data_IF_294240592789
#
_entry.id   IF_294240592789
#
_cell.length_a   1.000
_cell.length_b   1.000
_cell.length_c   1.000
_cell.angle_alpha   90.00
_cell.angle_beta   90.00
_cell.angle_gamma   90.00
#
_symmetry.space_group_name_H-M   'P 1'
#
loop_
_entity.id
_entity.type
_entity.pdbx_description
1 polymer ?
#
# COMPACT_ATOMS: atom_id res chain seq x y z
N UNK A 1 11.00 -19.54 26.88
CA UNK A 1 11.05 -19.17 25.68
C UNK A 1 10.45 -18.18 25.41
N UNK A 2 10.45 -16.82 25.47
CA UNK A 2 9.89 -15.57 25.63
C UNK A 2 8.25 -15.87 25.72
N UNK A 3 7.49 -16.22 26.87
CA UNK A 3 5.85 -15.96 26.98
C UNK A 3 5.37 -14.66 26.94
N UNK A 4 4.31 -14.84 25.89
CA UNK A 4 3.62 -13.97 25.03
C UNK A 4 2.74 -13.18 26.44
N UNK A 5 2.01 -14.19 26.97
CA UNK A 5 1.29 -13.50 28.46
C UNK A 5 1.68 -13.30 29.25
N UNK A 6 3.10 -13.88 29.92
CA UNK A 6 3.86 -13.24 30.89
C UNK A 6 4.26 -11.98 30.76
N UNK A 7 4.85 -11.70 29.32
CA UNK A 7 5.05 -9.92 28.80
C UNK A 7 4.22 -8.99 28.94
N UNK A 8 2.67 -9.81 28.40
CA UNK A 8 1.46 -9.35 28.55
C UNK A 8 1.08 -8.62 30.33
N UNK A 9 1.13 -9.66 31.02
CA UNK A 9 1.07 -9.15 32.38
C UNK A 9 1.99 -7.98 32.27
N UNK A 10 3.45 -8.21 32.12
CA UNK A 10 4.27 -7.12 33.13
C UNK A 10 4.43 -6.12 32.31
N UNK A 11 3.97 -5.57 30.76
CA UNK A 11 3.55 -4.49 30.21
C UNK A 11 1.79 -3.96 31.02
N UNK A 12 1.32 -4.63 31.06
CA UNK A 12 -0.04 -3.89 31.89
C UNK A 12 0.43 -3.59 33.27
N UNK A 13 0.86 -4.58 34.48
CA UNK A 13 1.68 -4.23 35.37
C UNK A 13 2.18 -2.85 35.32
N UNK A 14 3.69 -3.02 35.29
CA UNK A 14 4.19 -1.25 34.58
C UNK A 14 3.60 -0.10 33.98
N UNK A 15 2.23 -0.37 33.24
CA UNK A 15 1.62 0.80 32.59
C UNK A 15 0.43 0.90 34.08
N UNK A 16 0.09 0.21 34.48
CA UNK A 16 -0.86 0.70 35.94
C UNK A 16 -0.17 0.87 37.09
N UNK A 17 0.73 0.46 36.98
CA UNK A 17 2.13 1.52 38.09
C UNK A 17 2.09 3.09 37.83
N UNK A 18 2.60 3.27 36.88
CA UNK A 18 2.82 4.69 35.84
C UNK A 18 1.43 5.30 35.83
N UNK A 19 -0.04 5.11 36.47
CA UNK A 19 -1.58 5.13 36.30
C UNK A 19 -1.72 5.81 34.95
N UNK A 20 -1.45 5.22 33.54
CA UNK A 20 -1.51 5.68 32.25
C UNK A 20 -2.64 4.31 31.81
N UNK A 21 -3.86 4.81 31.16
CA UNK A 21 -4.77 3.85 30.46
C UNK A 21 -3.36 3.07 28.97
N UNK A 22 -4.27 2.04 28.46
CA UNK A 22 -3.53 1.44 27.32
C UNK A 22 -3.70 2.39 26.30
N UNK A 23 -4.32 3.30 25.64
CA UNK A 23 -4.78 4.54 24.77
C UNK A 23 -3.58 5.14 25.33
N UNK A 24 -3.57 5.28 26.69
CA UNK A 24 -2.22 6.78 26.56
C UNK A 24 -1.04 6.52 26.29
N UNK A 25 -1.10 4.72 26.91
CA UNK A 25 0.32 4.02 26.80
C UNK A 25 0.27 3.99 24.79
N UNK A 26 -0.50 3.79 24.15
CA UNK A 26 -0.35 3.51 22.80
C UNK A 26 -0.30 4.87 22.19
N UNK A 27 -0.94 5.94 22.41
CA UNK A 27 -0.45 7.21 22.11
C UNK A 27 1.28 7.46 22.42
N UNK A 28 1.33 7.14 23.48
CA UNK A 28 3.28 7.58 23.45
C UNK A 28 4.23 6.85 22.53
N UNK A 29 3.66 5.49 22.51
CA UNK A 29 4.47 4.65 21.40
C UNK A 29 3.84 4.70 19.89
N UNK A 30 2.84 5.82 19.68
CA UNK A 30 2.61 6.11 18.27
C UNK A 30 2.00 4.44 17.77
N UNK A 31 0.97 3.81 18.05
CA UNK A 31 0.52 2.39 17.98
C UNK A 31 -0.76 2.69 18.20
N UNK A 32 -1.95 1.46 17.76
CA UNK A 32 -3.48 1.82 17.92
C UNK A 32 -3.48 1.26 19.30
N UNK A 33 -4.18 1.92 20.43
CA UNK A 33 -4.71 0.99 21.80
C UNK A 33 -4.91 -0.26 21.96
N UNK A 34 -5.51 -0.88 20.48
CA UNK A 34 -5.85 -2.32 20.38
C UNK A 34 -4.49 -3.26 20.21
N UNK A 35 -3.61 -2.93 19.96
CA UNK A 35 -2.01 -3.39 19.93
C UNK A 35 -1.70 -3.75 21.56
N UNK A 36 -1.59 -2.72 22.64
CA UNK A 36 -1.60 -2.70 23.59
C UNK A 36 -2.50 -3.91 24.17
N UNK A 37 -3.83 -3.43 24.02
CA UNK A 37 -4.80 -4.60 24.66
C UNK A 37 -3.96 -6.18 24.02
N UNK A 38 -4.12 -6.32 23.14
CA UNK A 38 -3.46 -7.65 22.27
C UNK A 38 -2.42 -8.23 23.03
N UNK A 39 -0.76 -7.29 23.57
CA UNK A 39 -0.31 -7.30 24.18
C UNK A 39 -0.62 -7.94 25.70
N UNK A 40 -1.26 -7.17 26.32
CA UNK A 40 -1.98 -7.53 27.47
C UNK A 40 -2.45 -8.44 27.90
N UNK A 41 -3.34 -9.19 26.83
CA UNK A 41 -3.66 -10.69 26.34
C UNK A 41 -3.00 -11.62 26.21
N UNK A 42 -1.91 -11.69 25.76
CA UNK A 42 -0.87 -12.36 25.25
C UNK A 42 -0.94 -13.09 23.99
N UNK A 43 -1.99 -11.98 22.99
CA UNK A 43 -2.59 -12.45 22.00
C UNK A 43 -1.38 -11.93 20.58
N UNK A 44 -0.61 -11.21 21.00
CA UNK A 44 0.72 -10.52 20.31
C UNK A 44 1.46 -10.26 20.84
N UNK A 45 2.76 -9.78 20.56
CA UNK A 45 3.94 -8.91 21.22
C UNK A 45 4.35 -7.85 20.58
N UNK A 46 4.80 -6.63 21.22
CA UNK A 46 5.75 -5.29 20.55
C UNK A 46 6.93 -5.94 19.97
N UNK A 47 7.26 -5.18 18.97
CA UNK A 47 8.68 -5.31 18.26
C UNK A 47 9.88 -5.05 19.37
N UNK A 48 11.03 -5.41 19.02
CA UNK A 48 12.11 -5.09 19.73
C UNK A 48 12.79 -3.50 19.74
N UNK A 49 11.83 -2.48 18.26
CA UNK A 49 12.10 -1.10 18.63
C UNK A 49 10.76 -0.54 19.64
N UNK A 50 10.05 -1.41 19.57
CA UNK A 50 8.84 -0.67 20.50
C UNK A 50 9.11 -1.28 22.09
N UNK A 51 9.85 -2.22 22.21
CA UNK A 51 10.06 -2.85 23.39
C UNK A 51 11.07 -1.51 23.92
N UNK A 52 12.38 -1.04 23.34
CA UNK A 52 13.24 -0.12 23.69
C UNK A 52 12.31 0.71 24.18
N UNK A 53 10.82 1.06 23.56
CA UNK A 53 10.37 2.63 23.46
C UNK A 53 9.38 2.32 25.25
N UNK A 54 8.49 0.71 24.90
CA UNK A 54 7.81 0.64 26.12
C UNK A 54 9.02 0.56 27.27
N UNK A 55 9.92 0.27 27.85
CA UNK A 55 10.76 0.44 28.81
C UNK A 55 11.16 1.99 29.39
N UNK A 56 11.44 2.76 28.62
CA UNK A 56 11.72 4.13 28.14
C UNK A 56 10.30 4.65 28.97
N UNK A 57 8.91 4.40 28.06
CA UNK A 57 7.86 5.51 28.74
C UNK A 57 7.28 4.73 29.85
N UNK A 58 7.68 2.97 30.24
CA UNK A 58 7.29 2.58 31.42
C UNK A 58 8.42 2.82 32.47
N UNK A 59 9.38 3.02 32.01
CA UNK A 59 10.40 3.99 33.66
C UNK A 59 10.88 2.27 33.92
N UNK A 60 11.21 1.40 32.81
CA UNK A 60 11.37 0.08 33.84
C UNK A 60 12.98 -0.26 33.14
N UNK A 61 14.08 -1.25 33.09
CA UNK A 61 14.95 -1.61 32.22
C UNK A 61 14.47 -2.59 31.24
N UNK A 62 14.94 -2.86 30.19
CA UNK A 62 14.89 -3.77 28.99
C UNK A 62 14.77 -5.05 29.66
N UNK A 63 15.48 -5.43 31.00
CA UNK A 63 15.57 -6.63 31.23
C UNK A 63 13.89 -7.10 32.14
N UNK A 64 13.34 -6.16 32.24
CA UNK A 64 12.05 -6.50 33.12
C UNK A 64 11.28 -7.11 32.42
N UNK A 65 11.40 -7.60 31.11
CA UNK A 65 9.98 -8.33 30.14
C UNK A 65 11.04 -9.91 30.25
N UNK A 66 11.64 -9.94 30.85
CA UNK A 66 12.71 -11.18 30.78
C UNK A 66 12.06 -12.05 31.81
N UNK A 67 12.15 -13.76 31.71
CA UNK A 67 11.52 -14.38 32.26
C UNK A 67 12.71 -15.13 33.70
N UNK A 68 13.46 -14.63 33.11
CA UNK A 68 14.44 -14.85 34.41
C UNK A 68 14.91 -13.46 35.14
N UNK A 69 14.25 -12.43 35.30
CA UNK A 69 14.53 -10.89 36.29
C UNK A 69 13.84 -11.48 37.61
N UNK A 70 14.38 -11.80 38.18
CA UNK A 70 13.65 -11.35 39.64
C UNK A 70 14.37 -10.28 40.17
N UNK A 71 13.01 -9.67 40.85
CA UNK A 71 13.39 -8.67 40.94
C UNK A 71 14.27 -8.52 42.32
N UNK A 72 15.69 -8.37 41.91
CA UNK A 72 16.16 -7.86 43.42
C UNK A 72 16.00 -6.35 43.73
N UNK A 73 15.47 -6.58 44.67
CA UNK A 73 15.07 -4.91 45.59
C UNK A 73 16.07 -4.00 45.27
N UNK A 74 16.11 -3.31 44.54
CA UNK A 74 17.37 -2.09 44.04
C UNK A 74 15.95 -0.79 43.79
N UNK A 75 15.26 -0.77 44.90
CA UNK A 75 15.17 0.80 44.71
C UNK A 75 16.30 1.67 44.40
N UNK A 76 15.90 2.06 43.21
CA UNK A 76 16.87 3.24 42.74
C UNK A 76 16.29 4.18 43.45
N UNK A 77 17.39 4.31 44.51
CA UNK A 77 17.45 5.91 45.35
C UNK A 77 16.91 7.07 44.95
N UNK A 78 15.93 7.39 45.21
CA UNK A 78 15.69 8.91 45.08
C UNK A 78 16.70 9.66 44.96
N UNK A 79 17.74 10.41 44.07
CA UNK A 79 18.48 11.57 44.39
C UNK A 79 17.35 12.38 44.83
N UNK A 80 17.94 13.40 46.22
CA UNK A 80 17.40 14.24 46.96
C UNK A 80 17.50 15.74 46.35
N UNK A 81 16.32 16.49 46.41
CA UNK A 81 15.97 17.38 44.95
C UNK A 81 16.73 18.87 45.80
N UNK A 82 17.34 19.35 44.33
CA UNK A 82 17.71 20.59 44.17
C UNK A 82 16.64 21.71 44.50
N UNK A 83 16.42 22.37 45.37
CA UNK A 83 16.12 23.78 45.52
C UNK A 83 15.27 24.35 44.35
N UNK A 84 14.35 24.27 44.28
CA UNK A 84 12.82 25.37 43.85
C UNK A 84 13.64 26.81 43.20
N UNK A 85 13.68 26.99 41.58
CA UNK A 85 12.97 28.30 41.05
C UNK A 85 11.79 28.36 41.04
N UNK A 86 10.93 29.50 41.33
CA UNK A 86 9.66 29.14 40.87
C UNK A 86 8.74 28.99 39.40
N UNK A 87 7.79 28.23 39.31
CA UNK A 87 6.66 28.15 38.19
C UNK A 87 6.51 29.43 37.70
N UNK A 88 7.10 29.04 36.40
CA UNK A 88 6.55 30.45 35.21
C UNK A 88 6.84 29.16 33.61
N UNK A 89 6.13 29.35 32.87
CA UNK A 89 6.04 28.35 31.63
C UNK A 89 5.17 26.83 31.97
N UNK A 90 3.73 26.81 31.86
CA UNK A 90 3.08 26.46 32.21
C UNK A 90 1.55 26.58 31.59
N UNK A 91 2.26 27.27 30.03
CA UNK A 91 0.87 27.65 29.27
C UNK A 91 1.59 27.15 27.89
N UNK A 92 1.07 25.85 27.69
CA UNK A 92 1.15 25.59 25.78
C UNK A 92 1.14 24.03 26.59
N UNK A 93 -0.27 23.21 26.09
CA UNK A 93 -0.61 22.09 25.94
C UNK A 93 0.36 21.83 24.23
N UNK A 94 2.04 21.27 24.52
CA UNK A 94 2.49 21.43 22.88
C UNK A 94 2.32 19.82 22.80
N UNK A 95 0.72 20.22 21.80
CA UNK A 95 0.25 18.54 21.11
C UNK A 95 1.28 17.81 20.45
N UNK A 96 1.62 17.15 21.44
CA UNK A 96 2.83 16.43 20.70
C UNK A 96 2.31 15.51 19.31
N UNK A 97 3.35 16.38 18.35
CA UNK A 97 3.56 15.88 17.50
C UNK A 97 4.13 14.80 17.29
N UNK A 98 2.87 13.90 16.48
CA UNK A 98 3.18 12.48 16.11
C UNK A 98 3.71 12.65 14.80
N UNK A 99 5.33 12.66 14.72
CA UNK A 99 6.09 12.65 13.11
C UNK A 99 6.66 11.15 13.49
N UNK A 100 6.26 10.42 12.50
CA UNK A 100 7.03 8.89 12.14
C UNK A 100 7.58 8.49 11.25
N UNK A 101 8.61 10.05 10.74
CA UNK A 101 9.06 10.16 9.66
C UNK A 101 10.95 10.14 9.77
N UNK A 102 11.53 9.50 9.29
CA UNK A 102 12.25 8.75 9.22
C UNK A 102 12.86 7.37 10.39
N UNK A 103 11.38 6.97 10.50
CA UNK A 103 11.38 5.46 11.52
C UNK A 103 11.40 4.68 10.79
N UNK A 104 11.59 3.95 11.47
CA UNK A 104 12.63 2.00 11.48
C UNK A 104 10.65 1.40 11.84
N UNK A 105 9.51 1.09 11.28
CA UNK A 105 8.91 0.58 11.85
C UNK A 105 8.42 -0.68 11.75
N UNK A 106 9.06 -1.95 12.52
CA UNK A 106 9.10 -3.49 11.47
C UNK A 106 7.84 -4.17 12.67
N UNK A 107 6.88 -4.86 11.90
CA UNK A 107 5.76 -5.77 13.05
C UNK A 107 4.37 -4.79 13.99
N UNK A 108 4.67 -3.15 13.33
CA UNK A 108 4.00 -2.49 13.86
C UNK A 108 2.13 -2.28 13.81
N UNK A 109 1.64 -2.51 14.56
CA UNK A 109 0.03 -2.65 14.63
C UNK A 109 -0.26 -0.93 14.64
N UNK A 110 -0.66 -0.78 13.09
CA UNK A 110 -1.34 0.65 13.10
C UNK A 110 -3.06 0.80 12.82
N UNK A 111 -3.37 -0.65 13.21
CA UNK A 111 -4.82 -0.97 12.75
C UNK A 111 -5.93 0.07 13.24
N UNK A 112 -6.63 0.39 12.66
CA UNK A 112 -8.15 1.54 13.33
C UNK A 112 -7.26 2.78 13.18
N UNK A 113 -6.12 3.14 13.17
CA UNK A 113 -5.43 4.10 13.46
C UNK A 113 -6.32 5.73 12.52
N UNK A 114 -6.42 6.55 13.32
CA UNK A 114 -7.21 7.94 12.15
C UNK A 114 -6.35 8.68 12.32
N UNK A 115 -6.62 10.00 11.23
CA UNK A 115 -5.62 11.03 11.56
C UNK A 115 -4.12 11.08 11.47
N UNK A 116 -3.63 10.02 10.11
CA UNK A 116 -2.32 9.85 10.27
C UNK A 116 -1.99 10.25 8.92
N UNK A 117 -2.28 11.70 8.43
CA UNK A 117 -1.83 12.53 7.58
C UNK A 117 -0.63 13.06 7.78
N UNK A 118 0.42 13.27 6.85
CA UNK A 118 1.75 13.45 7.04
C UNK A 118 2.58 13.47 8.57
N UNK A 119 2.09 12.11 8.67
CA UNK A 119 3.28 11.39 9.41
C UNK A 119 4.10 10.31 9.33
N UNK A 120 4.12 10.07 7.69
CA UNK A 120 5.03 8.92 7.60
C UNK A 120 6.11 9.60 6.09
N UNK A 121 7.10 10.55 6.18
CA UNK A 121 8.44 10.88 5.32
C UNK A 121 9.64 9.85 5.57
N UNK A 122 9.82 9.58 4.58
CA UNK A 122 11.42 9.10 4.57
C UNK A 122 11.20 7.92 5.52
N UNK A 123 10.33 6.87 6.10
CA UNK A 123 10.24 5.94 7.13
C UNK A 123 10.46 4.64 6.38
N UNK A 124 10.84 3.43 6.60
CA UNK A 124 11.03 2.32 6.68
C UNK A 124 10.06 1.57 7.42
N UNK A 125 8.57 0.82 6.79
CA UNK A 125 7.54 0.30 7.25
C UNK A 125 7.80 -1.17 6.92
N UNK A 126 8.17 -1.87 7.26
CA UNK A 126 8.01 -3.58 7.29
C UNK A 126 6.97 -4.67 8.00
N UNK A 127 6.45 -5.20 7.58
CA UNK A 127 4.88 -6.04 8.12
C UNK A 127 4.14 -5.24 8.79
N UNK A 128 3.53 -4.16 8.48
CA UNK A 128 2.91 -3.35 9.49
C UNK A 128 1.71 -3.42 9.15
N UNK A 129 0.63 -3.37 10.04
CA UNK A 129 -0.48 -3.76 10.40
C UNK A 129 -1.55 -2.23 10.19
N UNK A 130 -1.90 -2.17 8.88
CA UNK A 130 -3.19 -0.82 8.86
C UNK A 130 -4.33 -1.17 8.46
N UNK A 131 -5.01 -2.20 9.04
CA UNK A 131 -6.33 -3.02 8.81
C UNK A 131 -7.51 -2.00 9.19
N UNK A 132 -7.98 -1.71 8.32
CA UNK A 132 -9.24 -0.69 8.93
C UNK A 132 -9.08 0.66 9.58
N UNK A 133 -7.62 1.17 8.60
CA UNK A 133 -7.23 2.48 9.46
C UNK A 133 -7.76 3.45 8.26
N UNK A 134 -8.30 4.89 9.24
CA UNK A 134 -8.81 6.22 8.19
C UNK A 134 -7.12 6.39 7.91
N UNK A 135 -6.84 6.56 6.55
CA UNK A 135 -5.74 6.91 6.15
C UNK A 135 -6.01 7.81 5.08
N UNK A 136 -7.32 8.25 4.91
CA UNK A 136 -7.51 9.01 4.17
C UNK A 136 -6.68 10.60 4.07
N UNK A 137 -6.23 10.96 3.09
CA UNK A 137 -5.01 12.26 2.57
C UNK A 137 -3.78 12.04 3.17
N UNK A 138 -3.37 10.39 3.50
CA UNK A 138 -1.86 10.00 4.06
C UNK A 138 -0.99 10.72 2.65
N UNK A 139 0.02 11.04 3.23
CA UNK A 139 1.39 11.46 2.23
C UNK A 139 2.18 10.70 2.72
N UNK A 140 2.77 9.70 1.56
CA UNK A 140 3.92 8.66 2.14
C UNK A 140 4.63 9.68 0.79
N UNK A 141 6.46 9.98 1.30
CA UNK A 141 7.15 10.77 0.72
C UNK A 141 8.45 10.26 1.13
N UNK A 142 9.06 9.51 -0.13
CA UNK A 142 10.31 8.84 -0.40
C UNK A 142 10.43 7.46 0.63
N UNK A 143 9.27 7.07 0.98
CA UNK A 143 9.09 6.13 1.89
C UNK A 143 9.49 4.61 1.60
N UNK A 144 10.08 3.59 2.24
CA UNK A 144 10.22 2.25 1.71
C UNK A 144 8.80 1.80 2.46
N UNK A 145 7.61 0.84 1.96
CA UNK A 145 6.97 -0.01 2.48
C UNK A 145 6.63 -1.06 1.91
N UNK A 146 7.25 -2.51 2.91
CA UNK A 146 7.36 -3.30 2.22
C UNK A 146 6.31 -4.44 3.11
N UNK A 147 5.43 -5.78 2.85
CA UNK A 147 5.54 -6.51 2.96
C UNK A 147 3.86 -5.91 4.01
N UNK A 148 3.51 -4.90 4.29
CA UNK A 148 2.72 -4.77 4.78
C UNK A 148 0.88 -4.39 5.01
N UNK A 149 0.03 -4.92 5.67
CA UNK A 149 -1.33 -5.16 5.28
C UNK A 149 -2.52 -3.79 5.62
N UNK A 150 -2.46 -3.50 4.33
CA UNK A 150 -3.35 -2.15 4.65
C UNK A 150 -5.04 -2.50 4.36
N UNK A 151 -5.61 -3.69 4.27
CA UNK A 151 -6.58 -4.10 4.04
C UNK A 151 -7.92 -3.81 4.61
N UNK A 152 -9.46 -3.54 4.02
CA UNK A 152 -10.18 -2.84 4.23
C UNK A 152 -10.09 -1.21 5.10
N UNK A 153 -8.82 -0.91 4.55
CA UNK A 153 -8.38 0.77 4.89
C UNK A 153 -8.89 1.61 3.98
N UNK A 154 -9.20 2.82 4.28
CA UNK A 154 -9.65 4.34 3.41
C UNK A 154 -8.32 5.02 3.41
N UNK A 155 -7.79 4.63 1.80
CA UNK A 155 -6.23 5.69 1.38
C UNK A 155 -6.96 6.23 0.34
N UNK A 156 -8.44 7.35 0.35
CA UNK A 156 -8.69 7.94 -0.61
C UNK A 156 -8.08 9.89 -0.33
N UNK A 157 -7.52 10.09 -1.72
CA UNK A 157 -6.91 11.36 -1.70
C UNK A 157 -5.48 11.16 -1.28
N UNK A 158 -4.71 10.56 -0.98
CA UNK A 158 -3.77 9.98 -0.28
C UNK A 158 -2.53 10.36 -1.34
N UNK A 159 -1.38 10.46 -1.42
CA UNK A 159 -0.29 10.69 -1.98
C UNK A 159 0.99 9.79 -1.48
N UNK A 160 1.09 8.94 -2.81
CA UNK A 160 2.48 8.19 -2.23
C UNK A 160 3.31 8.68 -3.62
N UNK A 161 4.37 9.66 -3.16
CA UNK A 161 5.59 10.16 -3.97
C UNK A 161 6.98 9.38 -4.02
N UNK A 162 7.71 9.28 -4.86
CA UNK A 162 9.30 8.44 -4.91
C UNK A 162 9.44 7.58 -3.49
N UNK A 163 7.89 6.72 -3.55
CA UNK A 163 8.01 5.57 -2.74
C UNK A 163 8.11 4.35 -2.70
N UNK A 164 9.03 3.75 -2.43
CA UNK A 164 8.81 2.00 -3.00
C UNK A 164 7.88 1.37 -2.14
N UNK A 165 6.60 0.69 -2.80
CA UNK A 165 5.82 -0.07 -1.86
C UNK A 165 5.40 -1.37 -2.69
N UNK A 166 6.13 -2.76 -1.93
CA UNK A 166 6.35 -3.49 -2.25
C UNK A 166 5.53 -4.74 -1.54
N UNK A 167 5.22 -5.60 -2.13
CA UNK A 167 4.79 -7.04 -1.41
C UNK A 167 2.96 -6.59 -0.26
N UNK A 168 2.76 -5.67 -0.81
CA UNK A 168 1.88 -4.37 0.26
C UNK A 168 0.09 -5.80 -0.03
N UNK A 169 -0.44 -5.92 1.03
CA UNK A 169 -1.79 -5.52 0.67
C UNK A 169 -2.91 -4.64 0.97
N UNK A 170 -3.40 -4.43 -0.10
CA UNK A 170 -4.60 -3.60 -0.59
C UNK A 170 -5.95 -3.76 -0.72
N UNK A 171 -5.98 -5.12 -0.34
CA UNK A 171 -7.37 -5.66 -0.65
C UNK A 171 -8.77 -5.01 -0.16
N UNK A 172 -9.49 -5.19 -0.42
CA UNK A 172 -10.57 -4.27 -0.18
C UNK A 172 -10.67 -2.66 0.04
N UNK A 173 -9.48 -2.33 -0.35
CA UNK A 173 -9.11 -1.12 0.20
C UNK A 173 -9.99 0.54 -0.68
N UNK A 174 -10.43 1.52 -0.30
CA UNK A 174 -10.70 2.92 -0.74
C UNK A 174 -9.11 3.60 -1.30
N UNK A 175 -8.97 3.39 -2.32
CA UNK A 175 -7.62 4.56 -3.32
C UNK A 175 -8.18 5.47 -4.17
N UNK A 176 -10.09 5.72 -3.95
CA UNK A 176 -10.37 6.99 -4.56
C UNK A 176 -9.38 8.02 -4.22
N UNK A 177 -9.52 8.84 -5.66
CA UNK A 177 -8.53 9.90 -5.95
C UNK A 177 -7.20 10.15 -5.21
N UNK A 178 -6.65 8.58 -4.93
CA UNK A 178 -5.48 8.34 -4.55
C UNK A 178 -4.19 8.85 -5.64
N UNK A 179 -2.85 9.62 -5.34
CA UNK A 179 -1.99 10.36 -6.20
C UNK A 179 -1.26 9.14 -6.41
N UNK A 180 0.02 8.58 -7.75
CA UNK A 180 1.01 7.85 -7.38
C UNK A 180 1.90 8.04 -8.34
N UNK A 181 3.11 8.64 -7.72
CA UNK A 181 4.13 9.57 -8.55
C UNK A 181 5.27 9.15 -8.18
N UNK A 182 6.21 8.78 -9.25
CA UNK A 182 7.49 8.66 -9.43
C UNK A 182 7.56 7.33 -8.74
N UNK A 183 7.12 6.20 -8.32
CA UNK A 183 6.82 5.50 -7.29
C UNK A 183 7.11 3.81 -7.73
N UNK A 184 7.30 2.87 -7.30
CA UNK A 184 7.57 1.22 -8.06
C UNK A 184 6.44 0.70 -6.83
N UNK A 185 6.07 -0.05 -7.58
CA UNK A 185 4.44 -0.77 -6.91
C UNK A 185 4.43 -2.13 -7.25
N UNK A 186 5.43 -3.12 -6.38
CA UNK A 186 5.52 -4.17 -6.81
C UNK A 186 5.18 -5.48 -5.97
N UNK A 187 4.45 -6.53 -6.83
CA UNK A 187 3.52 -7.56 -6.04
C UNK A 187 2.58 -7.39 -5.12
N UNK A 188 1.98 -6.20 -5.38
CA UNK A 188 0.94 -5.90 -4.19
C UNK A 188 -0.23 -6.34 -4.55
N UNK A 189 -1.20 -6.71 -3.75
CA UNK A 189 -2.73 -7.46 -3.58
C UNK A 189 -3.41 -5.93 -3.92
N UNK A 190 -4.24 -5.87 -4.63
CA UNK A 190 -5.01 -4.91 -4.77
C UNK A 190 -6.36 -5.54 -5.05
N UNK A 191 -6.38 -6.73 -4.44
CA UNK A 191 -8.29 -7.37 -4.46
C UNK A 191 -9.26 -6.49 -4.33
N UNK A 192 -10.27 -6.62 -4.98
CA UNK A 192 -11.56 -5.73 -4.73
C UNK A 192 -11.11 -4.23 -4.21
N UNK A 193 -10.23 -3.36 -4.64
CA UNK A 193 -10.01 -2.25 -3.70
C UNK A 193 -10.68 -1.55 -5.33
N UNK A 194 -10.77 -0.19 -4.32
CA UNK A 194 -11.74 0.82 -5.03
C UNK A 194 -10.39 2.15 -5.77
N UNK A 195 -9.96 2.23 -6.87
CA UNK A 195 -9.07 3.14 -7.74
C UNK A 195 -10.03 4.08 -8.51
N UNK A 196 -11.32 4.38 -8.00
CA UNK A 196 -12.12 5.48 -8.85
C UNK A 196 -11.32 6.84 -8.82
N UNK A 197 -11.02 7.85 -10.08
CA UNK A 197 -10.49 9.00 -9.98
C UNK A 197 -9.19 8.91 -9.67
N UNK A 198 -8.36 7.81 -9.36
CA UNK A 198 -7.22 7.37 -8.61
C UNK A 198 -5.65 8.10 -9.80
N UNK A 199 -4.31 8.59 -9.72
CA UNK A 199 -3.79 9.31 -10.68
C UNK A 199 -2.80 8.35 -10.67
N UNK A 200 -1.93 7.64 -11.51
CA UNK A 200 -0.48 7.46 -12.06
C UNK A 200 0.51 7.95 -12.63
N UNK A 201 1.41 8.45 -12.23
CA UNK A 201 2.13 9.85 -12.93
C UNK A 201 3.70 9.35 -12.75
N UNK A 202 4.26 9.00 -13.85
CA UNK A 202 5.54 8.41 -13.78
C UNK A 202 5.89 7.16 -12.62
N UNK A 203 4.85 6.25 -12.65
CA UNK A 203 4.79 5.20 -11.70
C UNK A 203 4.94 3.80 -12.61
N UNK A 204 5.21 2.95 -11.49
CA UNK A 204 6.46 1.42 -12.55
C UNK A 204 5.20 0.49 -11.70
N UNK A 205 4.16 -0.27 -12.19
CA UNK A 205 3.24 -1.22 -11.69
C UNK A 205 3.99 -2.76 -12.06
N UNK A 206 4.56 -3.72 -11.05
CA UNK A 206 5.34 -4.83 -11.88
C UNK A 206 4.34 -5.76 -10.62
N UNK A 207 3.87 -6.87 -11.13
CA UNK A 207 3.64 -8.04 -11.07
C UNK A 207 1.93 -8.09 -9.74
N UNK A 208 1.40 -7.37 -10.01
CA UNK A 208 0.13 -6.43 -8.87
C UNK A 208 -1.00 -7.63 -9.65
N UNK A 209 -1.84 -7.77 -8.39
CA UNK A 209 -3.31 -7.96 -8.65
C UNK A 209 -4.11 -7.00 -8.61
N UNK A 210 -5.29 -6.84 -9.85
CA UNK A 210 -6.07 -6.15 -9.96
C UNK A 210 -7.64 -6.90 -9.76
N UNK A 211 -7.82 -8.26 -9.31
CA UNK A 211 -8.71 -8.81 -9.51
C UNK A 211 -9.79 -8.11 -8.65
N UNK A 212 -10.82 -8.01 -9.76
CA UNK A 212 -12.10 -7.51 -8.90
C UNK A 212 -11.95 -5.64 -8.33
N UNK A 213 -11.41 -5.16 -9.39
CA UNK A 213 -10.86 -3.31 -8.92
C UNK A 213 -11.51 -3.12 -9.97
N UNK A 214 -12.73 -1.83 -9.44
CA UNK A 214 -12.96 -0.81 -10.18
C UNK A 214 -11.92 0.08 -10.59
N UNK A 215 -11.83 0.62 -11.93
CA UNK A 215 -10.88 1.49 -12.35
C UNK A 215 -11.37 2.71 -12.92
N UNK A 216 -13.27 2.87 -12.75
CA UNK A 216 -13.44 4.10 -13.72
C UNK A 216 -13.05 5.24 -13.05
N UNK A 217 -12.36 5.84 -14.40
CA UNK A 217 -12.14 7.42 -14.24
C UNK A 217 -10.64 7.13 -13.80
N UNK A 218 -10.03 5.97 -13.81
CA UNK A 218 -8.39 6.15 -13.57
C UNK A 218 -7.61 6.97 -14.75
N UNK A 219 -6.71 8.13 -14.02
CA UNK A 219 -5.88 8.42 -15.26
C UNK A 219 -4.32 8.42 -14.93
N UNK A 220 -3.73 7.60 -16.40
CA UNK A 220 -2.66 7.15 -16.63
C UNK A 220 -1.75 8.11 -16.92
N UNK A 221 -0.46 8.76 -16.66
CA UNK A 221 0.09 9.97 -17.52
C UNK A 221 1.30 9.09 -17.21
N UNK A 222 2.30 8.55 -18.14
CA UNK A 222 3.47 8.20 -18.50
C UNK A 222 3.79 6.98 -17.48
N UNK A 223 4.79 6.13 -17.38
CA UNK A 223 4.76 4.85 -16.67
C UNK A 223 4.53 3.57 -17.14
N UNK A 224 4.61 2.52 -16.34
CA UNK A 224 4.11 0.83 -17.01
C UNK A 224 3.79 0.04 -16.12
N UNK A 225 2.74 -0.60 -16.93
CA UNK A 225 1.72 -1.81 -16.50
C UNK A 225 3.21 -3.36 -17.02
N UNK A 226 3.95 -4.21 -15.99
CA UNK A 226 4.30 -4.90 -16.46
C UNK A 226 4.24 -6.10 -15.60
N UNK A 227 3.63 -7.07 -15.96
CA UNK A 227 3.55 -8.30 -15.21
C UNK A 227 2.56 -8.36 -14.30
N UNK A 228 1.35 -7.12 -14.80
CA UNK A 228 0.14 -7.20 -14.41
C UNK A 228 -0.83 -7.90 -14.27
N UNK A 229 -1.93 -8.63 -13.48
CA UNK A 229 -2.79 -9.04 -13.98
C UNK A 229 -4.05 -8.68 -13.53
N UNK A 230 -5.16 -8.42 -14.24
CA UNK A 230 -6.45 -8.34 -14.14
C UNK A 230 -7.44 -9.03 -14.43
N UNK A 231 -7.99 -9.52 -13.53
CA UNK A 231 -8.84 -10.83 -13.80
C UNK A 231 -10.46 -9.97 -12.98
N UNK A 232 -11.50 -10.81 -13.66
CA UNK A 232 -12.90 -9.92 -13.42
C UNK A 232 -12.89 -8.57 -12.74
N UNK A 233 -13.07 -7.54 -13.71
CA UNK A 233 -12.98 -5.84 -13.59
C UNK A 233 -13.59 -5.15 -14.70
N UNK A 234 -13.80 -4.01 -14.05
CA UNK A 234 -14.15 -2.90 -15.48
C UNK A 234 -12.94 -1.91 -15.27
N UNK A 235 -12.94 -2.23 -17.12
CA UNK A 235 -11.90 -0.61 -17.55
C UNK A 235 -12.72 0.03 -18.40
N UNK A 236 -13.87 0.45 -17.61
CA UNK A 236 -14.33 1.29 -18.15
C UNK A 236 -14.09 2.63 -18.16
N UNK A 237 -14.30 3.65 -18.95
CA UNK A 237 -14.02 4.82 -19.32
C UNK A 237 -12.62 5.37 -18.76
N UNK A 238 -11.68 4.98 -18.46
CA UNK A 238 -10.45 5.07 -18.16
C UNK A 238 -9.22 6.04 -19.01
N UNK A 239 -8.81 7.08 -18.50
CA UNK A 239 -8.04 7.88 -19.33
C UNK A 239 -6.56 7.43 -19.49
N UNK A 240 -5.72 6.95 -20.39
CA UNK A 240 -4.78 6.12 -20.21
C UNK A 240 -4.24 6.77 -21.31
N UNK A 241 -2.76 7.67 -21.10
CA UNK A 241 -2.22 7.96 -22.33
C UNK A 241 -0.59 8.06 -21.89
N UNK A 242 0.00 7.39 -22.87
CA UNK A 242 1.56 7.08 -22.65
C UNK A 242 1.68 6.07 -21.67
N UNK A 243 1.25 5.10 -21.45
CA UNK A 243 1.29 3.76 -20.76
C UNK A 243 1.92 3.19 -21.97
N UNK A 244 3.04 2.33 -20.84
CA UNK A 244 4.28 1.26 -21.34
C UNK A 244 3.52 -0.21 -20.81
N UNK A 245 2.91 -0.94 -21.82
CA UNK A 245 2.37 -2.50 -21.59
C UNK A 245 2.70 -3.58 -21.97
N UNK A 246 3.65 -4.22 -21.10
CA UNK A 246 4.59 -5.41 -21.06
C UNK A 246 4.11 -6.40 -20.22
N UNK A 247 4.37 -7.85 -20.59
CA UNK A 247 4.33 -8.96 -19.61
C UNK A 247 2.36 -8.81 -18.89
N UNK A 248 1.79 -7.96 -19.85
CA UNK A 248 0.59 -8.16 -18.68
C UNK A 248 -0.81 -8.78 -19.37
N UNK A 249 -1.99 -9.30 -18.48
CA UNK A 249 -2.72 -10.06 -18.87
C UNK A 249 -4.21 -9.33 -18.48
N UNK A 250 -5.09 -9.51 -19.43
CA UNK A 250 -6.66 -9.50 -18.87
C UNK A 250 -7.07 -10.75 -19.23
N UNK A 251 -7.73 -11.37 -18.36
CA UNK A 251 -8.93 -12.04 -18.15
C UNK A 251 -9.85 -12.12 -17.80
N UNK A 252 -11.10 -12.50 -18.69
CA UNK A 252 -12.69 -11.95 -18.14
C UNK A 252 -13.13 -11.19 -17.74
N UNK A 253 -12.53 -9.72 -18.40
CA UNK A 253 -12.33 -8.08 -18.21
C UNK A 253 -13.49 -7.47 -19.21
N UNK A 254 -13.79 -6.63 -19.04
CA UNK A 254 -14.92 -5.19 -19.78
C UNK A 254 -13.88 -4.17 -19.79
N UNK A 255 -13.78 -4.23 -21.60
CA UNK A 255 -12.64 -3.22 -22.00
C UNK A 255 -13.41 -2.03 -22.52
N UNK A 256 -13.90 -0.84 -21.87
CA UNK A 256 -14.56 0.17 -22.62
C UNK A 256 -14.01 1.36 -22.74
N UNK A 257 -13.81 2.35 -23.94
CA UNK A 257 -14.02 3.66 -23.81
C UNK A 257 -12.14 4.08 -23.55
N UNK A 258 -11.37 3.52 -24.19
CA UNK A 258 -10.54 3.40 -24.00
C UNK A 258 -9.12 3.43 -25.20
N UNK A 259 -8.03 4.34 -25.01
CA UNK A 259 -6.65 3.87 -26.33
C UNK A 259 -5.96 3.71 -25.93
N UNK A 260 -4.96 2.03 -26.08
CA UNK A 260 -3.75 1.82 -26.22
C UNK A 260 -3.02 2.90 -27.35
N UNK A 261 -1.93 2.95 -26.10
CA UNK A 261 -0.61 3.82 -27.26
C UNK A 261 0.57 2.85 -26.69
N UNK A 262 1.73 3.24 -27.66
CA UNK A 262 3.15 2.69 -27.55
C UNK A 262 3.05 1.74 -27.39
N UNK A 263 3.95 0.72 -27.07
CA UNK A 263 4.68 -0.79 -26.40
C UNK A 263 3.47 -1.53 -25.92
N UNK A 264 3.09 -2.85 -26.35
CA UNK A 264 2.74 -3.82 -26.17
C UNK A 264 3.19 -5.18 -26.06
N UNK A 265 3.84 -5.21 -25.42
CA UNK A 265 4.58 -7.08 -25.59
C UNK A 265 4.25 -7.80 -24.51
N UNK A 266 4.47 -8.83 -24.80
CA UNK A 266 3.93 -10.26 -24.11
C UNK A 266 3.08 -10.12 -23.22
N UNK A 267 1.58 -9.09 -24.06
CA UNK A 267 0.18 -8.48 -23.64
C UNK A 267 -0.95 -10.00 -23.73
N UNK A 268 -1.66 -10.12 -23.06
CA UNK A 268 -2.82 -11.47 -23.36
C UNK A 268 -3.97 -10.89 -22.61
N UNK A 269 -4.95 -10.97 -23.79
CA UNK A 269 -6.20 -10.77 -23.92
C UNK A 269 -7.30 -12.18 -23.87
N UNK A 270 -8.14 -12.45 -22.77
CA UNK A 270 -8.57 -13.58 -22.76
C UNK A 270 -9.69 -13.47 -22.31
N UNK A 271 -10.56 -13.77 -22.54
CA UNK A 271 -12.45 -13.95 -22.29
C UNK A 271 -12.92 -12.42 -22.11
N UNK A 272 -12.58 -11.72 -23.01
CA UNK A 272 -12.59 -10.07 -22.95
C UNK A 272 -13.75 -9.81 -24.18
N UNK A 273 -14.32 -8.50 -23.13
CA UNK A 273 -15.00 -7.71 -23.68
C UNK A 273 -14.07 -6.25 -24.32
N UNK A 274 -14.92 -6.26 -25.76
CA UNK A 274 -14.48 -4.72 -25.95
C UNK A 274 -15.75 -4.01 -26.72
N UNK A 275 -15.35 -2.53 -26.22
CA UNK A 275 -16.98 -1.26 -26.42
C UNK A 275 -15.74 -0.18 -26.69
N UNK A 276 -16.30 0.48 -27.76
CA UNK A 276 -14.84 1.53 -28.31
C UNK A 276 -13.61 1.82 -27.65
N UNK A 277 -12.33 0.42 -28.16
CA UNK A 277 -11.33 0.54 -27.76
C UNK A 277 -10.77 0.69 -29.15
N UNK A 278 -9.47 1.25 -28.66
CA UNK A 278 -8.79 2.35 -30.39
C UNK A 278 -7.41 1.46 -29.74
N UNK A 279 -6.67 0.58 -30.53
CA UNK A 279 -4.92 0.83 -30.47
C UNK A 279 -4.54 2.22 -31.74
N UNK A 280 -3.66 2.82 -30.98
CA UNK A 280 -3.64 4.18 -31.65
C UNK A 280 -2.11 3.95 -31.78
N UNK A 281 -0.99 4.09 -32.83
CA UNK A 281 0.25 4.25 -32.37
C UNK A 281 0.86 3.57 -32.01
N UNK A 282 0.36 2.05 -31.62
CA UNK A 282 0.54 1.00 -30.83
C UNK A 282 1.86 -0.10 -31.69
N UNK A 283 2.60 -0.37 -30.68
CA UNK A 283 3.62 -1.22 -31.38
C UNK A 283 3.06 -2.63 -30.70
N UNK A 284 2.26 -3.70 -31.25
CA UNK A 284 2.11 -5.09 -30.32
C UNK A 284 2.83 -6.15 -31.00
N UNK A 285 3.95 -6.90 -29.95
CA UNK A 285 4.60 -7.53 -30.00
C UNK A 285 4.42 -8.17 -28.96
N UNK A 286 4.30 -10.19 -29.53
CA UNK A 286 3.61 -11.24 -28.49
C UNK A 286 2.46 -11.07 -27.81
N UNK A 287 1.20 -10.51 -28.54
CA UNK A 287 -0.29 -9.58 -28.04
C UNK A 287 -1.34 -10.90 -28.23
N UNK A 288 -1.52 -11.61 -27.70
CA UNK A 288 -2.39 -12.70 -27.83
C UNK A 288 -3.98 -12.59 -27.60
N UNK A 289 -4.95 -12.45 -28.48
CA UNK A 289 -6.32 -12.61 -28.50
C UNK A 289 -7.23 -13.57 -28.25
N UNK A 290 -7.66 -14.25 -27.13
CA UNK A 290 -8.04 -15.74 -27.14
C UNK A 290 -9.51 -15.60 -26.42
N UNK A 291 -10.09 -16.39 -26.89
CA UNK A 291 -11.41 -16.87 -26.66
C UNK A 291 -12.59 -15.48 -26.41
N UNK A 292 -12.04 -14.30 -27.19
CA UNK A 292 -13.07 -12.90 -26.94
C UNK A 292 -14.14 -12.81 -27.85
N UNK A 293 -15.78 -12.54 -27.15
CA UNK A 293 -16.45 -12.70 -27.77
C UNK A 293 -16.66 -11.88 -29.26
N UNK A 294 -15.94 -10.95 -29.33
CA UNK A 294 -15.68 -10.20 -30.84
C UNK A 294 -14.83 -9.22 -30.70
N UNK A 295 -13.76 -8.94 -31.98
CA UNK A 295 -12.99 -8.19 -31.96
C UNK A 295 -13.52 -6.88 -32.92
N UNK A 296 -14.20 -6.99 -33.74
CA UNK A 296 -14.67 -6.22 -34.77
C UNK A 296 -14.64 -4.83 -34.16
N UNK A 297 -15.05 -4.59 -32.91
CA UNK A 297 -15.19 -3.00 -32.54
C UNK A 297 -14.45 -2.48 -32.28
N UNK A 298 -12.64 -3.21 -32.10
CA UNK A 298 -11.44 -2.80 -31.58
C UNK A 298 -11.19 -2.29 -33.25
N UNK A 299 -10.80 -0.51 -33.01
CA UNK A 299 -10.18 0.29 -33.85
C UNK A 299 -8.44 0.42 -33.86
N UNK A 300 -8.20 0.20 -35.26
CA UNK A 300 -6.56 0.08 -35.16
C UNK A 300 -5.74 1.72 -35.87
N UNK A 301 -5.33 1.98 -35.54
CA UNK A 301 -5.12 3.37 -35.84
C UNK A 301 -3.37 3.34 -36.22
N UNK A 302 -3.01 3.39 -37.37
CA UNK A 302 -0.77 3.71 -37.41
C UNK A 302 -0.37 2.81 -36.24
N UNK A 303 -0.71 1.60 -36.38
CA UNK A 303 -0.38 0.46 -35.55
C UNK A 303 0.67 -0.25 -36.29
N UNK A 304 1.92 -1.19 -35.76
CA UNK A 304 2.36 -2.25 -35.69
C UNK A 304 2.46 -3.56 -34.85
N UNK A 305 2.18 -4.47 -35.84
CA UNK A 305 2.22 -6.00 -35.29
C UNK A 305 2.86 -6.94 -35.91
N UNK A 306 3.84 -7.79 -35.00
CA UNK A 306 4.20 -8.89 -35.14
C UNK A 306 3.32 -10.07 -36.18
N UNK A 307 3.70 -11.12 -36.63
CA UNK A 307 3.29 -11.96 -37.79
C UNK A 307 2.30 -12.68 -36.91
N UNK A 308 2.68 -13.09 -35.32
CA UNK A 308 1.74 -14.00 -35.11
C UNK A 308 0.69 -13.50 -34.36
N UNK A 309 0.58 -11.92 -34.07
CA UNK A 309 -0.55 -11.31 -33.27
C UNK A 309 -1.61 -11.04 -34.21
N UNK A 310 -1.05 -10.06 -35.40
CA UNK A 310 -1.69 -10.21 -36.77
C UNK A 310 -2.58 -11.35 -37.51
N UNK A 311 -1.69 -12.57 -36.86
CA UNK A 311 -2.96 -14.05 -37.53
C UNK A 311 -4.12 -14.03 -36.39
N UNK A 312 -3.81 -13.91 -35.34
CA UNK A 312 -4.90 -13.89 -33.93
C UNK A 312 -5.48 -12.87 -34.02
N UNK A 313 -5.60 -11.64 -34.62
CA UNK A 313 -6.39 -10.71 -34.59
C UNK A 313 -7.55 -11.07 -35.73
N UNK A 314 -6.61 -11.71 -37.14
CA UNK A 314 -7.27 -12.13 -38.13
C UNK A 314 -8.48 -13.21 -37.48
N UNK A 315 -7.90 -14.14 -36.67
CA UNK A 315 -8.58 -15.55 -36.62
C UNK A 315 -10.17 -14.83 -36.18
N UNK A 316 -10.25 -14.00 -34.95
CA UNK A 316 -10.87 -13.46 -33.92
C UNK A 316 -11.71 -12.23 -34.93
N UNK A 317 -11.43 -12.19 -36.61
CA UNK A 317 -12.49 -11.44 -36.78
C UNK A 317 -11.97 -10.07 -36.88
N UNK A 318 -11.11 -9.53 -35.91
CA UNK A 318 -10.33 -7.61 -36.33
C UNK A 318 -10.48 -7.20 -37.56
N UNK A 319 -11.27 -5.82 -37.50
CA UNK A 319 -10.68 -4.94 -38.73
C UNK A 319 -9.21 -4.35 -38.66
N UNK A 320 -8.35 -5.09 -39.81
CA UNK A 320 -6.71 -5.12 -39.60
C UNK A 320 -6.87 -4.13 -40.27
N UNK A 321 -6.95 -2.52 -40.63
CA UNK A 321 -7.32 -1.51 -41.33
C UNK A 321 -6.46 -0.82 -40.35
N UNK A 322 -4.95 -0.51 -40.83
CA UNK A 322 -4.43 0.60 -40.16
C UNK A 322 -3.38 -0.13 -39.16
N UNK A 323 -2.99 -1.53 -39.43
CA UNK A 323 -2.19 -2.69 -39.00
C UNK A 323 -1.05 -2.74 -40.04
N UNK A 324 0.40 -2.36 -39.89
CA UNK A 324 1.29 -2.82 -40.35
C UNK A 324 2.11 -3.93 -39.89
N UNK A 325 2.54 -4.81 -40.75
CA UNK A 325 3.80 -5.44 -39.89
C UNK A 325 4.85 -5.49 -40.13
N UNK A 326 5.35 -5.62 -38.12
CA UNK A 326 6.65 -5.65 -38.26
C UNK A 326 7.67 -6.45 -39.13
N UNK A 327 8.42 -5.51 -39.57
CA UNK A 327 9.46 -6.58 -40.55
C UNK A 327 10.86 -6.91 -39.81
N UNK A 328 11.18 -7.87 -39.46
CA UNK A 328 11.97 -9.10 -38.78
C UNK A 328 13.31 -7.98 -39.35
#
# INVERSE_FOLDING_TARGET
MLNTKMIGNKIAEARKRINISQAELAQRLFISSQAVGKWERGESMPDITTFNRLAEILGVDLNYFSENFQSSATETKLAEPLVKQPAELLSEKQKLSWDMSLGNWVDADFSGLKNLREKFSSSNMQRCLFNGSDLSGLLLKTNNVDSCDFSGSDLSNSRIQRSNVNKNKFKDCSLKEAEFSRSHINVCDFTGANFTGAKFSESYLYGCDFTGVDFTGMLIKSGGFTGVAVKSGDFVKNTITNAVWNRTSFIDTQIADIVFTGTLDDCYFENCAFNRVTFQQAMLSNTFFKNNKNLKRIRFVDCRADRITYEFLKQGKAELTGITLLTV
#
